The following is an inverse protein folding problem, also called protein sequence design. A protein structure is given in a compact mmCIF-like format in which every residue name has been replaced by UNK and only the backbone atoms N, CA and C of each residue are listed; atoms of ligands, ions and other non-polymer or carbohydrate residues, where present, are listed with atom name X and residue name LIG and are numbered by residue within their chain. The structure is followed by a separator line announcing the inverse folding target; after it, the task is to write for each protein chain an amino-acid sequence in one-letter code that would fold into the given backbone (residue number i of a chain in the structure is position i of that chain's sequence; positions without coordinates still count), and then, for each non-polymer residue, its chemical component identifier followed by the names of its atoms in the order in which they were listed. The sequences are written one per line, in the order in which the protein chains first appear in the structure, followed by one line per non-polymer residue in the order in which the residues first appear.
data_IF_183599103966
#
_entry.id   IF_183599103966
#
_cell.length_a   1.000
_cell.length_b   1.000
_cell.length_c   1.000
_cell.angle_alpha   90.00
_cell.angle_beta   90.00
_cell.angle_gamma   90.00
#
_symmetry.space_group_name_H-M   'P 1'
#
loop_
_entity.id
_entity.type
_entity.pdbx_description
1 polymer ?
#
# COMPACT_ATOMS: atom_id res chain seq x y z
N UNK A 1 -2.66 12.54 -8.61
CA UNK A 1 -2.70 11.85 -9.56
C UNK A 1 -2.23 11.00 -10.08
N UNK A 2 -1.43 11.74 -11.59
CA UNK A 2 -0.75 10.99 -12.34
C UNK A 2 0.63 9.88 -11.27
N UNK A 3 1.55 10.89 -10.28
CA UNK A 3 2.35 9.61 -9.01
C UNK A 3 1.73 8.49 -8.62
N UNK A 4 0.29 9.11 -8.23
CA UNK A 4 -0.40 7.93 -7.22
C UNK A 4 -1.12 6.59 -8.44
N UNK A 5 -1.43 7.17 -9.51
CA UNK A 5 -2.44 5.93 -10.41
C UNK A 5 -0.62 5.31 -10.95
N UNK A 6 0.00 5.41 -11.34
CA UNK A 6 0.80 4.63 -11.53
C UNK A 6 1.97 3.83 -10.21
N UNK A 7 2.23 4.49 -9.22
CA UNK A 7 2.86 3.81 -8.02
C UNK A 7 1.82 3.37 -7.27
N UNK A 8 0.66 2.96 -7.31
CA UNK A 8 -0.68 2.36 -6.87
C UNK A 8 -0.96 1.11 -7.16
N UNK A 9 -0.58 1.20 -9.00
CA UNK A 9 -0.82 0.10 -9.96
C UNK A 9 0.01 -0.58 -9.67
N UNK A 10 0.93 -0.78 -9.30
CA UNK A 10 2.51 -1.39 -9.08
C UNK A 10 2.28 -1.98 -7.48
N UNK A 11 1.82 -0.61 -6.47
CA UNK A 11 2.24 -1.40 -5.29
C UNK A 11 0.59 -2.53 -4.92
N UNK A 12 0.09 -1.91 -5.44
CA UNK A 12 -1.52 -3.22 -5.30
C UNK A 12 -1.19 -4.03 -6.01
N UNK A 13 -0.32 -4.73 -7.00
CA UNK A 13 -0.21 -5.71 -7.14
C UNK A 13 0.58 -6.43 -6.65
N UNK A 14 1.94 -5.54 -6.69
CA UNK A 14 2.88 -6.22 -5.90
C UNK A 14 2.68 -6.46 -4.33
N UNK A 15 1.51 -5.75 -3.62
CA UNK A 15 1.81 -5.92 -2.68
C UNK A 15 0.25 -6.94 -2.34
N UNK A 16 -0.44 -7.04 -3.27
CA UNK A 16 -1.29 -8.21 -3.07
C UNK A 16 -0.74 -9.57 -2.82
N UNK A 17 0.84 -9.71 -4.33
CA UNK A 17 1.30 -10.94 -4.27
C UNK A 17 1.97 -11.34 -2.85
N UNK A 18 2.58 -10.39 -2.29
CA UNK A 18 3.41 -10.68 -1.54
C UNK A 18 2.87 -10.87 0.36
N UNK A 19 1.68 -10.37 0.06
CA UNK A 19 0.53 -10.89 1.27
C UNK A 19 0.23 -11.88 1.04
N UNK A 20 -0.39 -12.60 -0.03
CA UNK A 20 -0.94 -13.60 -0.14
C UNK A 20 0.38 -14.70 -0.21
N UNK A 21 1.89 -14.54 -0.65
CA UNK A 21 2.63 -15.34 -0.23
C UNK A 21 3.38 -15.58 1.29
N UNK A 22 2.76 -14.03 2.14
CA UNK A 22 3.19 -14.54 3.11
C UNK A 22 2.18 -15.08 4.20
N UNK A 23 0.88 -15.34 3.53
CA UNK A 23 -0.49 -15.82 4.29
C UNK A 23 0.03 -17.66 4.27
N UNK A 24 0.27 -17.40 3.07
CA UNK A 24 0.23 -19.09 2.58
C UNK A 24 1.39 -20.05 3.04
N UNK A 25 2.35 -19.02 3.37
CA UNK A 25 3.89 -20.17 3.38
C UNK A 25 4.00 -19.62 5.04
N UNK A 26 3.32 -18.91 5.77
CA UNK A 26 3.57 -18.94 7.18
C UNK A 26 3.58 -20.46 7.96
N UNK A 27 4.04 -20.31 9.34
CA UNK A 27 3.68 -21.79 9.86
C UNK A 27 2.04 -22.04 10.14
N UNK A 28 1.80 -23.50 9.36
CA UNK A 28 0.50 -23.54 9.42
C UNK A 28 -0.09 -23.10 8.11
N UNK A 29 0.35 -21.91 7.68
CA UNK A 29 -0.35 -22.29 6.39
C UNK A 29 -0.05 -23.29 4.83
N UNK A 30 -1.09 -23.26 4.16
CA UNK A 30 -1.47 -24.18 3.15
C UNK A 30 -0.48 -24.56 2.41
N UNK A 31 0.92 -23.91 2.34
CA UNK A 31 2.01 -23.89 1.42
C UNK A 31 3.15 -23.84 2.33
N UNK A 32 3.23 -24.22 3.49
CA UNK A 32 4.31 -23.53 5.11
C UNK A 32 5.61 -24.14 3.95
N UNK A 33 6.16 -22.81 3.88
CA UNK A 33 7.54 -22.65 3.43
C UNK A 33 8.04 -21.33 4.81
N UNK A 34 8.70 -22.46 5.41
CA UNK A 34 9.41 -21.21 6.72
C UNK A 34 10.69 -20.21 6.15
N UNK A 35 11.43 -20.69 4.93
CA UNK A 35 12.48 -20.08 4.32
C UNK A 35 11.85 -18.69 3.76
N UNK A 36 10.81 -19.21 2.97
CA UNK A 36 10.46 -17.93 2.01
C UNK A 36 9.64 -16.64 2.76
N UNK A 37 8.62 -17.61 4.04
CA UNK A 37 8.34 -16.68 4.97
C UNK A 37 8.90 -15.69 5.53
N UNK A 38 10.50 -16.60 5.98
CA UNK A 38 11.29 -15.75 7.18
C UNK A 38 12.08 -14.37 6.01
N UNK A 39 12.35 -14.94 4.47
CA UNK A 39 12.89 -13.91 4.00
C UNK A 39 12.28 -12.85 3.86
N UNK A 40 10.69 -12.90 2.91
CA UNK A 40 10.06 -12.10 2.86
C UNK A 40 9.77 -11.32 3.57
N UNK A 41 9.28 -11.87 5.40
CA UNK A 41 8.53 -11.07 6.55
C UNK A 41 10.12 -10.42 7.02
N UNK A 42 11.65 -10.53 6.81
CA UNK A 42 12.55 -9.83 7.19
C UNK A 42 12.71 -8.66 5.84
N UNK A 43 12.60 -8.50 4.85
CA UNK A 43 12.67 -7.84 3.85
C UNK A 43 11.60 -6.66 4.17
N UNK A 44 10.10 -7.09 4.35
CA UNK A 44 8.75 -6.07 4.21
C UNK A 44 9.29 -5.54 5.59
N UNK A 45 9.65 -5.78 6.92
CA UNK A 45 9.94 -5.40 8.05
C UNK A 45 11.35 -4.08 7.76
N UNK A 46 12.37 -4.81 6.98
CA UNK A 46 13.13 -3.62 6.63
C UNK A 46 12.76 -2.58 6.42
N UNK A 47 12.08 -1.98 4.90
CA UNK A 47 11.56 -1.06 4.62
C UNK A 47 10.30 -0.57 5.28
N UNK A 48 9.50 -1.44 6.15
CA UNK A 48 8.83 -0.60 7.28
C UNK A 48 9.30 -0.18 8.21
N UNK A 49 10.45 0.05 8.65
CA UNK A 49 11.40 0.29 9.79
C UNK A 49 12.04 2.07 9.56
N UNK A 50 12.22 2.13 8.19
CA UNK A 50 12.84 3.14 7.34
C UNK A 50 11.44 4.43 6.99
N UNK A 51 12.05 5.60 8.09
CA UNK A 51 11.31 6.29 7.80
C UNK A 51 11.03 6.81 5.95
N UNK A 52 10.13 7.06 5.70
CA UNK A 52 9.91 7.42 4.39
C UNK A 52 10.80 8.57 3.50
N UNK A 53 10.48 9.38 4.57
CA UNK A 53 11.86 10.50 4.42
C UNK A 53 13.58 10.59 3.78
N UNK A 54 13.89 9.09 4.70
CA UNK A 54 15.10 8.97 4.36
C UNK A 54 14.92 7.66 3.42
N UNK A 55 14.07 6.90 3.08
CA UNK A 55 13.83 5.74 2.26
C UNK A 55 14.38 6.57 0.73
N UNK A 56 12.80 7.61 0.74
CA UNK A 56 13.38 8.74 -0.49
C UNK A 56 14.38 8.65 -0.84
N UNK A 57 15.52 9.61 -0.02
CA UNK A 57 16.90 10.20 -0.19
C UNK A 57 17.45 8.76 -0.36
N UNK A 58 17.36 8.28 0.35
CA UNK A 58 18.37 7.14 -0.08
C UNK A 58 17.86 5.99 -1.58
N UNK A 59 17.12 6.09 -2.03
CA UNK A 59 16.56 5.88 -3.45
C UNK A 59 16.65 6.65 -4.36
N UNK A 60 17.12 8.26 -4.33
CA UNK A 60 17.20 8.82 -5.70
C UNK A 60 18.19 7.92 -6.22
N UNK A 61 19.59 7.70 -6.07
CA UNK A 61 20.44 7.06 -7.37
C UNK A 61 19.88 5.80 -7.90
N UNK A 62 18.98 5.08 -7.43
CA UNK A 62 17.88 4.22 -7.92
C UNK A 62 17.03 4.99 -9.06
N UNK A 63 16.54 6.19 -8.47
CA UNK A 63 15.34 6.44 -8.91
C UNK A 63 15.62 7.04 -10.79
N UNK A 64 16.90 7.60 -10.39
CA UNK A 64 17.80 8.59 -11.84
C UNK A 64 18.23 6.83 -12.30
N UNK A 65 18.30 5.88 -11.76
CA UNK A 65 18.89 4.99 -13.21
C UNK A 65 17.71 4.13 -13.54
N UNK A 66 16.09 4.40 -13.20
CA UNK A 66 15.31 3.03 -13.71
C UNK A 66 14.36 4.45 -14.40
N UNK A 67 14.41 5.75 -13.71
CA UNK A 67 13.03 6.54 -14.59
C UNK A 67 13.90 7.97 -14.92
N UNK A 68 15.21 7.96 -14.87
CA UNK A 68 16.03 9.10 -15.22
C UNK A 68 16.03 10.44 -14.69
N UNK A 69 15.47 9.86 -13.31
CA UNK A 69 15.20 11.48 -12.60
C UNK A 69 14.98 11.26 -11.56
N UNK A 70 16.00 11.91 -10.52
CA UNK A 70 15.04 11.28 -8.59
C UNK A 70 14.42 12.46 -8.49
N UNK A 71 13.67 13.91 -9.07
CA UNK A 71 13.19 14.55 -8.81
C UNK A 71 11.59 14.76 -9.63
N UNK A 72 11.13 15.21 -9.03
CA UNK A 72 9.58 15.32 -10.24
C UNK A 72 8.54 14.07 -9.81
N UNK A 73 7.84 14.17 -10.29
CA UNK A 73 6.83 13.13 -10.54
C UNK A 73 7.65 11.61 -10.36
N UNK A 74 8.03 12.10 -11.60
CA UNK A 74 8.95 10.10 -12.04
C UNK A 74 9.57 9.45 -10.82
N UNK A 75 10.53 10.93 -10.24
CA UNK A 75 11.60 10.61 -9.73
C UNK A 75 11.39 10.16 -8.32
N UNK A 76 9.84 9.51 -7.82
CA UNK A 76 9.46 9.60 -6.63
C UNK A 76 8.47 8.59 -7.13
N UNK A 77 8.07 8.16 -8.38
CA UNK A 77 7.67 6.28 -8.09
C UNK A 77 8.29 5.24 -7.24
N UNK A 78 9.55 5.30 -7.73
CA UNK A 78 10.30 3.96 -6.99
C UNK A 78 10.22 4.30 -5.15
N UNK A 79 10.81 5.35 -5.06
CA UNK A 79 10.55 5.70 -3.29
C UNK A 79 8.91 5.19 -2.32
N UNK A 80 8.33 5.52 -3.12
CA UNK A 80 6.70 5.20 -2.88
C UNK A 80 6.34 3.78 -2.98
N UNK A 81 6.59 3.07 -4.58
CA UNK A 81 6.75 1.77 -4.42
C UNK A 81 7.23 0.71 -3.29
N UNK A 82 8.41 1.33 -3.09
CA UNK A 82 9.37 0.45 -1.78
C UNK A 82 9.18 0.88 -0.86
N UNK A 83 7.97 2.07 -0.22
CA UNK A 83 7.91 2.29 0.89
C UNK A 83 6.15 2.01 0.97
N UNK A 84 5.48 2.25 0.04
CA UNK A 84 3.87 1.51 -0.19
C UNK A 84 3.96 -0.01 -0.14
N UNK A 85 4.75 -1.15 -1.01
CA UNK A 85 4.47 -2.26 -1.12
C UNK A 85 4.61 -3.00 0.18
N UNK A 86 5.52 -2.65 1.27
CA UNK A 86 4.96 -3.40 1.91
C UNK A 86 4.10 -2.84 3.44
N UNK A 87 3.70 -1.77 3.56
CA UNK A 87 2.99 -1.80 4.11
C UNK A 87 1.52 -2.56 3.18
N UNK A 88 1.13 -2.37 2.34
CA UNK A 88 0.30 -3.12 1.89
C UNK A 88 0.22 -4.36 1.60
N UNK A 89 1.59 -4.92 1.67
CA UNK A 89 1.47 -6.76 1.88
C UNK A 89 0.75 -6.63 3.00
N UNK A 90 1.18 -6.62 3.97
CA UNK A 90 0.98 -6.65 5.81
C UNK A 90 -0.57 -6.24 5.65
N UNK A 91 -1.11 -5.07 5.74
CA UNK A 91 -2.28 -5.09 5.13
C UNK A 91 -2.84 -6.32 4.54
N UNK A 92 -2.88 -6.58 3.40
CA UNK A 92 -3.58 -8.16 2.60
C UNK A 92 -2.99 -9.49 3.94
N UNK A 93 -2.07 -9.38 4.16
CA UNK A 93 -1.98 -10.68 4.88
C UNK A 93 -2.61 -10.32 6.23
N UNK A 94 -3.08 -9.56 6.95
CA UNK A 94 -3.86 -9.59 7.89
C UNK A 94 -5.42 -9.49 7.44
N UNK A 95 -5.70 -9.12 6.34
CA UNK A 95 -6.99 -9.15 5.74
C UNK A 95 -7.15 -10.50 5.31
N UNK A 96 -6.46 -11.17 4.90
CA UNK A 96 -6.25 -13.16 4.57
C UNK A 96 -6.27 -13.87 6.01
N UNK A 97 -5.23 -13.60 7.15
CA UNK A 97 -5.63 -13.75 8.21
C UNK A 97 -7.43 -13.89 8.99
N UNK A 98 -7.95 -13.03 8.42
CA UNK A 98 -9.39 -13.39 9.04
C UNK A 98 -10.29 -13.93 8.27
N UNK A 99 -10.26 -15.19 7.77
CA UNK A 99 -10.67 -16.20 7.23
C UNK A 99 -10.67 -17.16 7.83
N UNK A 100 -11.97 -17.85 7.85
CA UNK A 100 -12.03 -19.04 8.97
C UNK A 100 -11.74 -19.95 8.49
N UNK A 101 -10.78 -20.94 9.30
CA UNK A 101 -9.80 -21.82 9.02
C UNK A 101 -10.52 -23.13 9.06
N UNK A 102 -11.72 -23.41 9.24
CA UNK A 102 -12.61 -23.90 8.89
C UNK A 102 -13.19 -24.71 7.41
N UNK A 103 -13.03 -23.12 6.80
CA UNK A 103 -13.66 -22.57 5.76
C UNK A 103 -12.33 -23.49 4.53
N UNK A 104 -10.97 -23.30 5.16
CA UNK A 104 -9.62 -23.81 4.44
C UNK A 104 -9.86 -25.35 4.51
N UNK A 105 -9.53 -25.90 6.38
CA UNK A 105 -9.60 -26.64 6.23
C UNK A 105 -10.92 -27.92 5.24
N UNK A 106 -11.87 -27.79 5.25
CA UNK A 106 -13.48 -28.15 4.54
C UNK A 106 -12.85 -27.85 2.90
N UNK A 107 -11.98 -26.89 1.96
CA UNK A 107 -11.85 -26.55 1.00
C UNK A 107 -10.85 -28.14 0.74
N UNK A 108 -9.57 -27.74 1.49
CA UNK A 108 -8.41 -29.04 1.51
C UNK A 108 -9.37 -30.23 1.70
N UNK A 109 -10.12 -30.88 2.58
CA UNK A 109 -10.56 -32.17 2.63
C UNK A 109 -11.66 -32.62 1.36
N UNK A 110 -12.24 -31.37 0.71
CA UNK A 110 -12.68 -31.82 -0.63
C UNK A 110 -11.65 -32.21 -1.55
N UNK A 111 -11.07 -32.06 -1.71
CA UNK A 111 -10.00 -32.07 -2.43
C UNK A 111 -9.06 -30.97 -3.23
N UNK A 112 -9.88 -29.62 -3.18
CA UNK A 112 -8.77 -28.54 -3.72
C UNK A 112 -7.62 -28.14 -4.00
N UNK A 113 -7.30 -27.97 -4.58
CA UNK A 113 -5.75 -27.61 -4.77
C UNK A 113 -5.55 -25.89 -3.84
N UNK A 114 -4.20 -25.92 -3.16
CA UNK A 114 -3.56 -24.83 -2.87
C UNK A 114 -4.32 -23.35 -3.37
N UNK A 115 -3.92 -23.47 -4.72
CA UNK A 115 -4.54 -22.44 -5.78
C UNK A 115 -5.90 -21.83 -5.90
N UNK A 116 -6.36 -23.32 -5.55
CA UNK A 116 -7.94 -22.94 -5.65
C UNK A 116 -8.55 -22.41 -4.70
N UNK A 117 -7.80 -23.05 -3.18
CA UNK A 117 -8.22 -22.11 -2.06
C UNK A 117 -7.82 -20.46 -2.10
N UNK A 118 -6.82 -20.11 -2.21
CA UNK A 118 -6.33 -18.84 -2.58
C UNK A 118 -7.15 -17.85 -3.11
N UNK A 119 -7.59 -18.40 -4.05
CA UNK A 119 -8.93 -17.64 -5.35
C UNK A 119 -10.27 -18.26 -4.91
N UNK A 120 -10.33 -18.96 -4.38
CA UNK A 120 -11.71 -19.40 -3.85
C UNK A 120 -12.06 -19.38 -2.84
N UNK A 121 -11.53 -19.08 -2.11
CA UNK A 121 -11.33 -19.18 -0.43
C UNK A 121 -10.68 -17.95 0.18
N UNK A 122 -9.50 -17.65 0.25
CA UNK A 122 -8.96 -16.89 0.47
C UNK A 122 -9.81 -15.15 0.56
N UNK A 123 -9.74 -14.88 -1.11
CA UNK A 123 -9.36 -13.95 -2.21
C UNK A 123 -10.90 -13.39 -1.93
N UNK A 124 -11.62 -14.39 -1.78
CA UNK A 124 -13.35 -14.34 -2.00
C UNK A 124 -14.03 -13.62 -0.32
N UNK A 125 -13.53 -14.66 0.60
CA UNK A 125 -14.13 -14.38 2.01
C UNK A 125 -13.86 -13.46 2.41
N UNK A 126 -11.94 -12.59 1.72
CA UNK A 126 -11.43 -11.44 2.12
C UNK A 126 -11.34 -10.24 1.95
N UNK A 127 -12.75 -10.42 0.40
CA UNK A 127 -13.15 -8.98 -0.16
C UNK A 127 -13.03 -8.01 0.70
N UNK A 128 -13.82 -7.64 1.40
CA UNK A 128 -14.29 -6.89 2.47
C UNK A 128 -13.22 -5.86 3.28
N UNK A 129 -12.44 -7.06 3.82
CA UNK A 129 -11.24 -6.76 4.36
C UNK A 129 -10.02 -6.21 3.41
N UNK A 130 -9.81 -6.43 2.55
CA UNK A 130 -8.52 -6.18 1.06
C UNK A 130 -9.14 -4.71 0.66
N UNK A 131 -10.67 -4.16 0.33
CA UNK A 131 -11.09 -2.99 -0.01
C UNK A 131 -10.96 -2.06 1.31
N UNK A 132 -10.84 -2.79 2.82
CA UNK A 132 -10.47 -1.51 3.58
C UNK A 132 -9.03 -1.36 3.74
N UNK A 133 -7.96 -2.22 3.33
CA UNK A 133 -6.62 -2.75 3.23
C UNK A 133 -6.60 -1.38 1.92
N UNK A 134 -6.68 -1.51 0.60
CA UNK A 134 -6.69 -0.80 -0.28
C UNK A 134 -6.78 0.41 -0.21
N UNK A 135 -8.28 0.68 0.84
CA UNK A 135 -8.63 1.91 1.14
C UNK A 135 -7.18 2.79 2.14
N UNK A 136 -7.13 2.03 3.60
CA UNK A 136 -6.08 2.52 3.92
C UNK A 136 -4.84 3.21 2.97
N UNK A 137 -4.26 2.05 2.30
CA UNK A 137 -2.97 2.10 1.82
C UNK A 137 -3.10 3.67 0.57
N UNK A 138 -4.18 3.63 0.16
CA UNK A 138 -4.63 4.63 -1.08
C UNK A 138 -4.52 6.28 0.32
N UNK A 139 -5.06 6.24 1.20
CA UNK A 139 -4.60 7.22 2.22
C UNK A 139 -3.78 7.43 2.58
N UNK A 140 -2.73 6.52 3.11
CA UNK A 140 -1.23 6.47 3.18
C UNK A 140 -0.65 7.03 2.20
N UNK A 141 -0.99 6.38 1.02
CA UNK A 141 0.09 7.10 -0.43
C UNK A 141 -0.38 8.90 -0.38
N UNK A 142 -1.65 9.29 -0.45
CA UNK A 142 -1.78 10.48 0.05
C UNK A 142 -1.09 11.27 0.49
N UNK A 143 -0.89 11.02 2.23
CA UNK A 143 0.65 11.26 3.14
C UNK A 143 1.68 11.32 2.53
N UNK A 144 2.27 10.32 2.01
CA UNK A 144 3.44 9.95 1.39
C UNK A 144 4.10 10.73 0.33
N UNK A 145 3.21 11.14 -0.69
CA UNK A 145 2.76 11.79 -1.74
C UNK A 145 3.38 13.20 -1.61
N UNK A 146 2.41 13.70 -0.42
CA UNK A 146 2.30 15.06 0.52
C UNK A 146 3.74 15.06 1.07
N UNK A 147 4.64 14.13 1.45
CA UNK A 147 5.70 14.65 1.90
C UNK A 147 6.69 14.40 0.82
N UNK A 148 6.65 14.03 0.09
CA UNK A 148 7.54 13.95 -1.62
C UNK A 148 7.41 15.52 -1.59
N UNK A 149 6.23 15.65 -1.98
CA UNK A 149 6.28 17.64 -2.00
C UNK A 149 7.99 18.40 -1.40
N UNK A 150 8.05 17.74 0.09
CA UNK A 150 8.67 18.62 0.69
C UNK A 150 10.05 18.77 -0.45
N UNK A 151 10.87 17.45 -1.26
CA UNK A 151 11.88 17.19 -1.84
C UNK A 151 12.10 17.76 -3.51
N UNK A 152 10.54 18.29 -3.53
CA UNK A 152 10.35 18.61 -5.16
C UNK A 152 9.43 17.55 -6.11
N UNK A 153 8.72 16.93 -5.36
CA UNK A 153 8.06 15.83 -6.07
C UNK A 153 6.99 16.54 -6.94
N UNK A 154 7.33 17.91 -6.60
CA UNK A 154 5.26 18.25 -6.93
C UNK A 154 4.14 17.93 -6.21
N UNK A 155 3.14 18.24 -6.43
CA UNK A 155 1.41 18.15 -6.63
C UNK A 155 1.30 19.34 -4.82
N UNK A 156 0.15 18.68 -4.10
CA UNK A 156 -0.27 19.63 -3.22
C UNK A 156 0.54 19.75 -2.23
N UNK A 157 1.89 18.83 -1.63
CA UNK A 157 2.69 19.10 -0.33
C UNK A 157 3.52 19.99 -0.86
N UNK A 158 4.30 19.91 -2.07
CA UNK A 158 5.00 21.08 -2.72
C UNK A 158 4.38 22.28 -2.96
N UNK A 159 3.16 22.09 -3.23
CA UNK A 159 2.43 23.98 -3.39
C UNK A 159 2.22 24.13 -1.51
N UNK A 160 1.76 23.63 -1.05
CA UNK A 160 1.72 23.52 0.41
C UNK A 160 2.89 24.41 0.83
N UNK A 161 4.01 23.95 0.67
CA UNK A 161 5.53 24.39 1.44
C UNK A 161 5.80 25.76 0.64
N UNK A 162 5.89 25.74 -1.15
CA UNK A 162 6.35 26.47 -1.55
C UNK A 162 5.58 28.07 -1.22
N UNK A 163 4.26 28.06 -1.80
CA UNK A 163 3.39 29.13 -1.57
C UNK A 163 2.93 29.12 0.31
N UNK A 164 2.61 28.31 1.06
CA UNK A 164 2.30 28.17 2.38
C UNK A 164 2.99 28.73 3.18
N UNK A 165 4.20 28.14 3.41
CA UNK A 165 5.32 27.95 4.45
C UNK A 165 6.27 29.31 3.86
N UNK A 166 6.88 28.64 2.60
CA UNK A 166 8.04 29.60 2.47
C UNK A 166 7.97 31.48 2.34
N UNK A 167 6.34 31.43 1.46
CA UNK A 167 5.81 32.53 1.26
C UNK A 167 4.68 33.15 2.50
N UNK A 168 5.05 32.71 3.52
CA UNK A 168 4.51 33.09 4.47
C UNK A 168 2.76 33.07 4.14
N UNK A 169 2.38 32.51 3.06
CA UNK A 169 0.92 32.78 3.06
C UNK A 169 -0.25 31.62 3.62
N UNK A 170 -0.04 31.51 4.76
CA UNK A 170 -1.18 30.30 5.74
C UNK A 170 -2.31 30.43 5.21
N UNK A 171 -2.74 31.16 4.52
CA UNK A 171 -4.12 30.83 3.77
C UNK A 171 -4.55 29.55 2.81
N UNK A 172 -3.57 29.35 2.02
CA UNK A 172 -2.98 28.80 0.97
C UNK A 172 -2.80 27.07 2.01
N UNK A 173 -2.32 27.11 2.63
CA UNK A 173 -1.80 26.03 3.82
C UNK A 173 -2.79 25.46 4.15
N UNK A 174 -3.87 26.83 4.67
CA UNK A 174 -5.16 25.67 4.74
C UNK A 174 -6.17 25.32 4.07
N UNK A 175 -6.22 26.11 2.97
CA UNK A 175 -6.46 25.59 1.82
C UNK A 175 -6.56 23.72 0.99
N UNK A 176 -4.84 23.98 1.32
CA UNK A 176 -4.88 23.03 0.88
C UNK A 176 -4.68 21.49 1.71
N UNK A 177 -5.15 21.87 3.38
CA UNK A 177 -5.44 21.40 4.04
C UNK A 177 -6.95 20.42 3.96
N UNK A 178 -7.74 21.76 3.59
CA UNK A 178 -9.11 21.12 3.63
C UNK A 178 -9.56 20.37 2.32
N UNK A 179 -8.94 20.38 1.25
CA UNK A 179 -8.48 19.95 -0.20
C UNK A 179 -8.27 18.66 0.28
N UNK A 180 -7.00 18.39 1.10
CA UNK A 180 -6.76 16.63 1.25
C UNK A 180 -7.24 16.21 2.22
N UNK A 181 -8.41 16.93 3.33
CA UNK A 181 -9.30 16.36 4.04
C UNK A 181 -10.55 15.53 3.58
N UNK A 182 -10.91 16.57 2.64
CA UNK A 182 -12.08 16.27 1.78
C UNK A 182 -11.95 15.26 0.82
N UNK A 183 -10.46 15.35 -0.35
CA UNK A 183 -10.06 13.73 -0.56
C UNK A 183 -10.04 12.56 0.18
N UNK A 184 -9.87 13.30 0.80
CA UNK A 184 -9.32 11.53 2.03
C UNK A 184 -10.85 11.17 2.29
N UNK A 185 -11.70 11.84 3.23
CA UNK A 185 -12.93 11.88 3.30
C UNK A 185 -13.97 10.98 2.24
N UNK A 186 -13.59 11.47 1.01
CA UNK A 186 -13.80 10.79 -0.02
C UNK A 186 -13.67 9.15 -0.44
N UNK A 187 -12.16 9.22 -0.13
CA UNK A 187 -11.67 8.07 -0.31
C UNK A 187 -11.99 7.13 0.52
N UNK A 188 -12.27 7.54 2.37
CA UNK A 188 -12.59 6.77 3.31
C UNK A 188 -14.26 6.40 3.31
N UNK A 189 -15.20 7.02 2.47
CA UNK A 189 -16.29 6.66 2.35
C UNK A 189 -16.93 6.11 1.07
N UNK A 190 -16.11 6.35 0.09
CA UNK A 190 -16.36 4.73 -1.31
C UNK A 190 -15.77 3.75 -0.24
N UNK A 191 -14.51 3.79 -0.10
CA UNK A 191 -14.22 2.56 0.54
C UNK A 191 -15.09 1.62 1.71
N UNK A 192 -15.45 2.14 2.25
CA UNK A 192 -16.36 1.80 3.44
C UNK A 192 -17.78 1.19 2.89
N UNK A 193 -18.11 2.05 1.81
CA UNK A 193 -19.42 1.75 1.17
C UNK A 193 -19.21 0.24 -0.01
N UNK A 194 -18.04 0.29 -0.55
CA UNK A 194 -17.84 -0.76 -1.05
C UNK A 194 -17.56 -2.23 0.00
N UNK A 195 -16.76 -1.65 0.68
CA UNK A 195 -16.21 -2.68 1.69
C UNK A 195 -17.81 -3.52 2.84
N UNK A 196 -18.94 -2.92 2.96
CA UNK A 196 -20.19 -2.85 3.50
C UNK A 196 -20.99 -3.51 2.67
N UNK A 197 -20.94 -3.56 1.27
CA UNK A 197 -21.56 -4.02 -0.07
C UNK A 197 -21.29 -5.62 0.07
N UNK A 198 -20.05 -6.02 0.10
CA UNK A 198 -19.10 -7.39 -0.20
C UNK A 198 -18.86 -7.97 1.46
N UNK A 199 -19.40 -7.75 2.34
CA UNK A 199 -19.59 -8.23 4.10
C UNK A 199 -20.53 -9.32 3.48
N UNK A 200 -20.42 -10.17 3.79
CA UNK A 200 -21.98 -11.49 3.67
C UNK A 200 -22.00 -11.64 5.32
#
# INVERSE_FOLDING_TARGET
MLMEAWSGAIIFVLGLIFGIILTVTKPGGIMQNRTIYQVLDKIINLFRSIPFIILLTALMPLSRAIMGTAIYVRGVIVPLVFGATPFFARQVESALAQTEKGLVEAALSMGSSPFEVIFRVYLRESLAPIIRAITITIISLLGLTAMAGAVGAGGLGDFAIRYGHDRNMQDITWVVVGVLVAGVSIVQWLGEYFARKNTH
#
